data_IF_589261425696
#
_entry.id   IF_589261425696
#
_cell.length_a   1.000
_cell.length_b   1.000
_cell.length_c   1.000
_cell.angle_alpha   90.00
_cell.angle_beta   90.00
_cell.angle_gamma   90.00
#
_symmetry.space_group_name_H-M   'P 1'
#
loop_
_entity.id
_entity.type
_entity.pdbx_description
1 polymer ?
#
# COMPACT_ATOMS: atom_id res chain seq x y z
N UNK A 1 -18.51 -1.44 -8.80
CA UNK A 1 -17.43 -0.45 -8.11
C UNK A 1 -17.34 1.32 -8.05
N UNK A 2 -17.62 1.96 -7.10
CA UNK A 2 -17.64 3.18 -7.30
C UNK A 2 -15.86 3.92 -7.32
N UNK A 3 -15.14 4.52 -8.19
CA UNK A 3 -14.01 5.23 -7.89
C UNK A 3 -14.26 6.34 -8.12
N UNK A 4 -13.40 7.42 -7.20
CA UNK A 4 -12.94 8.34 -7.26
C UNK A 4 -11.77 8.86 -8.26
N UNK A 5 -11.65 9.31 -9.17
CA UNK A 5 -10.47 10.24 -9.79
C UNK A 5 -9.96 11.37 -9.52
N UNK A 6 -8.53 11.17 -8.91
CA UNK A 6 -8.48 13.23 -9.15
C UNK A 6 -6.57 13.06 -9.30
N UNK A 7 -6.27 13.84 -10.05
CA UNK A 7 -5.36 14.19 -11.03
C UNK A 7 -5.43 15.71 -11.44
N UNK A 8 -4.46 16.42 -11.18
CA UNK A 8 -4.22 18.07 -11.88
C UNK A 8 -3.91 18.18 -13.04
N UNK A 9 -3.64 16.57 -13.91
CA UNK A 9 -3.65 16.83 -15.52
C UNK A 9 -5.22 16.42 -15.75
N UNK A 10 -5.98 17.67 -16.56
CA UNK A 10 -7.50 17.40 -16.59
C UNK A 10 -7.48 16.10 -18.04
N UNK A 11 -6.66 16.41 -19.12
CA UNK A 11 -6.64 15.24 -20.21
C UNK A 11 -6.47 13.93 -19.33
N UNK A 12 -5.46 13.76 -18.50
CA UNK A 12 -5.40 12.37 -18.06
C UNK A 12 -6.75 11.73 -17.07
N UNK A 13 -7.21 12.69 -16.75
CA UNK A 13 -8.80 12.49 -15.62
C UNK A 13 -9.74 12.08 -16.74
N UNK A 14 -10.06 12.63 -17.68
CA UNK A 14 -10.55 12.31 -18.96
C UNK A 14 -10.25 11.02 -19.64
N UNK A 15 -9.14 10.46 -20.22
CA UNK A 15 -9.31 9.22 -20.46
C UNK A 15 -9.06 8.22 -19.40
N UNK A 16 -8.79 8.89 -18.54
CA UNK A 16 -8.91 7.64 -16.95
C UNK A 16 -10.38 7.28 -16.91
N UNK A 17 -11.54 8.69 -16.85
CA UNK A 17 -13.17 8.43 -17.17
C UNK A 17 -13.29 7.42 -18.14
N UNK A 18 -13.03 7.91 -19.14
CA UNK A 18 -13.13 6.98 -20.59
C UNK A 18 -12.95 5.58 -20.30
N UNK A 19 -11.43 5.61 -19.91
CA UNK A 19 -11.03 4.07 -19.54
C UNK A 19 -11.87 3.20 -18.87
N UNK A 20 -12.58 3.80 -17.71
CA UNK A 20 -13.34 2.96 -16.47
C UNK A 20 -14.59 2.90 -16.56
N UNK A 21 -15.12 3.80 -17.79
CA UNK A 21 -16.62 3.83 -18.29
C UNK A 21 -16.85 2.19 -18.98
N UNK A 22 -15.51 2.20 -19.74
CA UNK A 22 -15.47 1.05 -20.59
C UNK A 22 -15.78 -0.22 -20.03
N UNK A 23 -15.65 -0.58 -18.80
CA UNK A 23 -15.66 -1.54 -17.45
C UNK A 23 -17.39 -1.07 -17.31
N UNK A 24 -18.06 -2.22 -17.50
CA UNK A 24 -19.33 -1.91 -16.55
C UNK A 24 -19.70 -2.33 -15.65
N UNK A 25 -18.63 -3.00 -14.89
CA UNK A 25 -18.67 -2.92 -13.42
C UNK A 25 -18.24 -2.38 -12.64
N UNK A 26 -17.73 -0.68 -13.32
CA UNK A 26 -16.76 0.42 -12.87
C UNK A 26 -18.04 1.63 -12.82
N UNK A 27 -18.14 2.48 -11.66
CA UNK A 27 -18.43 3.86 -11.69
C UNK A 27 -17.32 4.54 -11.53
N UNK A 28 -17.72 5.53 -12.23
CA UNK A 28 -17.09 6.76 -11.96
C UNK A 28 -17.48 7.80 -10.84
N UNK A 29 -17.51 7.73 -9.42
CA UNK A 29 -18.31 8.58 -9.23
C UNK A 29 -18.09 10.01 -8.68
N UNK A 30 -16.92 10.27 -8.95
CA UNK A 30 -16.27 11.45 -9.38
C UNK A 30 -14.98 12.17 -9.46
N UNK A 31 -14.77 13.49 -10.03
CA UNK A 31 -13.28 13.82 -10.62
C UNK A 31 -12.83 15.32 -9.60
N UNK A 32 -11.85 15.41 -9.25
CA UNK A 32 -11.28 15.94 -8.86
C UNK A 32 -9.97 16.68 -9.22
N UNK A 33 -8.96 17.58 -9.00
CA UNK A 33 -7.95 18.66 -9.94
C UNK A 33 -7.00 18.58 -8.44
N UNK A 34 -7.09 18.56 -7.58
CA UNK A 34 -5.99 18.59 -6.07
C UNK A 34 -6.16 17.90 -5.37
N UNK A 35 -5.44 17.87 -3.96
CA UNK A 35 -5.30 17.28 -2.63
C UNK A 35 -7.06 17.28 -2.45
N UNK A 36 -7.18 18.95 -2.08
CA UNK A 36 -8.14 19.51 -1.28
C UNK A 36 -9.57 18.71 -2.18
N UNK A 37 -9.28 18.82 -3.67
CA UNK A 37 -10.64 18.06 -3.74
C UNK A 37 -10.62 17.08 -3.63
N UNK A 38 -9.79 16.10 -3.54
CA UNK A 38 -9.83 14.50 -3.28
C UNK A 38 -10.23 14.25 -1.80
N UNK A 39 -10.00 14.99 -0.67
CA UNK A 39 -10.18 14.95 0.64
C UNK A 39 -11.95 15.44 1.04
N UNK A 40 -12.24 16.66 0.04
CA UNK A 40 -13.72 17.28 0.20
C UNK A 40 -14.39 15.82 -0.71
N UNK A 41 -14.35 15.36 -1.52
CA UNK A 41 -15.12 14.69 -2.57
C UNK A 41 -15.38 13.31 -2.17
N UNK A 42 -13.99 12.72 -1.30
CA UNK A 42 -13.94 11.46 -0.52
C UNK A 42 -15.04 11.48 0.93
N UNK A 43 -15.04 12.52 1.26
CA UNK A 43 -15.64 12.23 2.47
C UNK A 43 -17.31 12.31 1.80
N UNK A 44 -17.89 13.11 0.93
CA UNK A 44 -18.72 13.73 0.20
C UNK A 44 -19.85 11.95 -0.78
N UNK A 45 -18.44 11.46 -1.29
CA UNK A 45 -19.02 10.30 -2.23
C UNK A 45 -18.54 9.32 -1.81
N UNK A 46 -17.82 9.20 -0.33
CA UNK A 46 -17.24 7.67 0.04
C UNK A 46 -17.38 6.70 -1.26
N UNK A 47 -15.87 7.00 -1.83
CA UNK A 47 -15.91 5.87 -3.09
C UNK A 47 -15.55 4.32 -2.72
N UNK A 48 -15.43 3.30 -3.35
CA UNK A 48 -14.76 2.10 -3.19
C UNK A 48 -13.56 1.95 -2.75
N UNK A 49 -12.96 2.80 -4.14
CA UNK A 49 -11.69 2.98 -4.67
C UNK A 49 -11.17 4.82 -4.67
N UNK A 50 -10.47 5.44 -4.33
CA UNK A 50 -9.94 6.76 -4.46
C UNK A 50 -8.39 6.44 -5.69
N UNK A 51 -8.37 6.71 -6.63
CA UNK A 51 -7.37 6.73 -7.90
C UNK A 51 -7.12 7.95 -8.05
N UNK A 52 -5.71 8.56 -7.12
CA UNK A 52 -5.27 9.84 -7.43
C UNK A 52 -3.61 9.87 -7.53
N UNK A 53 -3.47 10.60 -8.80
CA UNK A 53 -2.05 11.26 -8.44
C UNK A 53 -1.18 11.64 -7.26
N UNK A 54 0.22 11.63 -7.00
CA UNK A 54 0.72 11.90 -5.84
C UNK A 54 1.51 13.49 -6.03
N UNK A 55 1.73 14.02 -7.14
CA UNK A 55 2.47 15.53 -7.28
C UNK A 55 1.48 16.40 -8.32
N UNK A 56 0.63 16.73 -7.61
CA UNK A 56 -0.70 17.64 -7.61
C UNK A 56 -0.11 19.19 -6.93
N UNK A 57 -0.21 20.54 -7.77
CA UNK A 57 -0.69 21.37 -7.45
C UNK A 57 -0.95 21.82 -5.75
N UNK A 58 -0.22 22.34 -4.96
CA UNK A 58 -0.93 22.69 -3.69
C UNK A 58 -0.58 21.62 -2.45
N UNK A 59 -1.88 20.84 -1.78
CA UNK A 59 -1.82 19.80 -1.24
C UNK A 59 -1.46 18.79 -2.83
N UNK A 60 -0.49 17.95 -2.10
CA UNK A 60 -0.06 16.40 -2.55
C UNK A 60 -0.83 15.78 -2.14
N UNK A 61 -0.74 14.56 -3.12
CA UNK A 61 -1.32 13.21 -3.07
C UNK A 61 -1.27 12.83 -1.67
N UNK A 62 -0.06 12.32 -1.20
CA UNK A 62 0.26 11.87 -0.01
C UNK A 62 -0.45 12.80 1.50
N UNK A 63 -0.07 13.85 1.21
CA UNK A 63 -1.06 14.59 2.34
C UNK A 63 -2.36 14.42 2.44
N UNK A 64 -2.80 14.47 1.42
CA UNK A 64 -4.40 14.15 0.79
C UNK A 64 -4.82 12.76 1.49
N UNK A 65 -3.95 11.51 0.95
CA UNK A 65 -4.09 10.83 1.28
C UNK A 65 -4.14 10.55 2.93
N UNK A 66 -2.96 11.01 3.76
CA UNK A 66 -2.96 10.82 4.78
C UNK A 66 -4.34 11.87 5.92
N UNK A 67 -4.41 12.83 5.18
CA UNK A 67 -5.93 13.56 5.94
C UNK A 67 -6.96 12.32 5.63
N UNK A 68 -7.53 11.71 4.75
CA UNK A 68 -8.37 10.31 4.24
C UNK A 68 -8.40 9.70 5.02
N UNK A 69 -7.05 9.40 5.65
CA UNK A 69 -6.91 7.80 6.13
C UNK A 69 -7.18 8.49 8.01
N UNK A 70 -6.93 9.26 7.81
CA UNK A 70 -6.89 9.96 9.70
C UNK A 70 -8.58 9.98 9.81
N UNK A 71 -9.31 10.35 9.26
CA UNK A 71 -10.40 10.39 8.75
C UNK A 71 -11.31 9.10 8.48
N UNK A 72 -10.89 8.11 7.90
CA UNK A 72 -10.98 6.70 7.55
C UNK A 72 -10.37 6.08 7.17
N UNK A 73 -10.17 5.46 8.22
CA UNK A 73 -9.23 4.68 8.40
C UNK A 73 -8.74 3.28 7.49
N UNK A 74 -10.54 2.60 6.70
CA UNK A 74 -10.20 1.81 5.79
C UNK A 74 -10.73 2.00 4.60
N UNK A 75 -9.88 3.77 4.21
CA UNK A 75 -10.23 4.25 2.83
C UNK A 75 -9.13 3.57 2.21
N UNK A 76 -9.50 2.84 0.74
CA UNK A 76 -8.59 2.21 -0.26
C UNK A 76 -8.56 2.99 -1.51
N UNK A 77 -6.75 3.37 -1.29
CA UNK A 77 -6.03 4.65 -1.86
C UNK A 77 -5.44 3.60 -2.99
N UNK A 78 -5.07 4.12 -4.28
CA UNK A 78 -4.45 3.60 -5.33
C UNK A 78 -3.90 5.27 -5.91
N UNK A 79 -2.66 4.93 -5.77
CA UNK A 79 -1.60 6.12 -6.39
C UNK A 79 -1.29 5.81 -8.00
N UNK A 80 -1.61 6.52 -8.41
CA UNK A 80 -1.53 6.98 -10.01
C UNK A 80 -0.06 7.92 -10.30
N UNK A 81 0.87 7.79 -10.82
CA UNK A 81 2.24 8.81 -10.93
C UNK A 81 3.37 9.08 -12.35
N UNK A 82 3.41 9.66 -12.91
CA UNK A 82 4.35 9.46 -13.99
C UNK A 82 5.43 9.05 -12.95
N UNK A 83 6.25 9.15 -12.31
CA UNK A 83 7.52 8.86 -11.59
C UNK A 83 7.42 8.12 -10.41
N UNK A 84 8.64 7.21 -10.90
CA UNK A 84 9.01 6.54 -9.46
C UNK A 84 10.28 7.34 -8.47
N UNK A 85 9.65 7.55 -7.77
CA UNK A 85 9.76 8.41 -6.48
C UNK A 85 10.37 7.85 -5.33
N UNK A 86 11.48 7.23 -4.95
CA UNK A 86 12.17 6.49 -4.00
C UNK A 86 11.42 6.93 -2.63
N UNK A 87 11.06 8.54 -2.13
CA UNK A 87 10.68 8.50 -0.68
C UNK A 87 9.13 8.89 -0.92
N UNK A 88 8.29 9.19 -2.53
CA UNK A 88 6.78 8.72 -2.14
C UNK A 88 6.52 7.18 -2.21
N UNK A 89 7.04 6.68 -2.81
CA UNK A 89 6.91 5.10 -2.57
C UNK A 89 7.18 4.39 -1.25
N UNK A 90 7.84 5.22 -0.44
CA UNK A 90 8.57 4.64 1.25
C UNK A 90 7.21 5.60 1.76
N UNK A 91 7.06 6.54 1.57
CA UNK A 91 5.48 7.42 2.10
C UNK A 91 4.21 6.61 1.77
N UNK A 92 4.02 6.64 0.91
CA UNK A 92 2.64 5.77 0.45
C UNK A 92 2.74 4.28 1.31
N UNK A 93 3.52 3.63 1.01
CA UNK A 93 3.36 2.47 1.84
C UNK A 93 3.37 1.96 3.57
N UNK A 94 4.18 3.22 4.07
CA UNK A 94 3.97 3.36 5.72
C UNK A 94 2.54 4.14 6.15
N UNK A 95 2.18 4.86 5.10
CA UNK A 95 0.97 5.26 5.86
C UNK A 95 -0.40 4.67 5.08
N UNK A 96 -0.12 3.19 4.17
CA UNK A 96 -0.61 2.28 3.86
C UNK A 96 -1.71 2.50 3.05
N UNK A 97 -1.10 3.06 1.68
CA UNK A 97 -2.02 2.83 0.52
C UNK A 97 -1.99 1.81 0.14
N UNK A 98 -3.32 1.20 -0.85
CA UNK A 98 -3.40 0.24 -0.81
C UNK A 98 -3.14 -0.30 -2.28
N UNK A 99 -2.42 0.51 -3.02
CA UNK A 99 -1.50 0.61 -4.38
C UNK A 99 -0.32 1.29 -4.85
N UNK A 100 0.35 1.16 -5.97
CA UNK A 100 1.36 2.39 -6.50
C UNK A 100 1.41 2.06 -7.62
N UNK A 101 1.06 2.58 -8.80
CA UNK A 101 0.84 2.67 -10.00
C UNK A 101 1.62 3.25 -11.31
N UNK A 102 2.41 3.55 -12.32
CA UNK A 102 3.09 4.12 -12.87
C UNK A 102 1.68 4.91 -14.08
N UNK A 103 1.23 5.73 -14.27
CA UNK A 103 0.68 5.77 -15.68
C UNK A 103 0.49 5.69 -16.56
N UNK A 104 2.24 5.09 -17.04
CA UNK A 104 2.16 4.38 -18.72
C UNK A 104 1.85 3.10 -18.62
N UNK A 105 1.47 2.37 -17.21
CA UNK A 105 0.81 1.15 -17.44
C UNK A 105 -0.57 1.15 -17.55
N UNK A 106 -1.51 1.42 -18.09
CA UNK A 106 -2.78 1.91 -18.39
C UNK A 106 -3.41 0.48 -18.29
N UNK A 107 -2.44 -0.87 -18.80
CA UNK A 107 -3.59 -2.21 -19.13
C UNK A 107 -3.83 -2.34 -17.54
N UNK A 108 -2.98 -1.85 -16.43
CA UNK A 108 -2.97 -2.84 -14.98
C UNK A 108 -3.49 -1.52 -14.06
N UNK A 109 -4.39 -0.76 -14.49
CA UNK A 109 -5.45 0.18 -14.12
C UNK A 109 -6.45 -0.47 -13.44
N UNK A 110 -7.40 -1.32 -14.28
CA UNK A 110 -8.76 -1.33 -14.12
C UNK A 110 -8.55 -3.25 -13.06
N UNK A 111 -6.92 -4.03 -13.66
CA UNK A 111 -6.97 -5.24 -13.06
C UNK A 111 -7.13 -4.46 -11.41
N UNK A 112 -5.88 -3.79 -10.89
CA UNK A 112 -5.32 -3.26 -9.52
C UNK A 112 -6.70 -2.36 -9.06
N UNK A 113 -7.61 -1.58 -9.53
CA UNK A 113 -8.69 -0.99 -9.15
C UNK A 113 -9.74 -2.25 -8.07
N UNK A 114 -9.52 -3.21 -9.20
CA UNK A 114 -10.98 -4.53 -8.73
C UNK A 114 -9.61 -5.05 -7.54
N UNK A 115 -8.50 -5.48 -7.58
CA UNK A 115 -7.79 -6.16 -6.44
C UNK A 115 -7.76 -5.25 -4.88
N UNK A 116 -7.64 -3.79 -5.09
CA UNK A 116 -7.78 -3.13 -4.02
C UNK A 116 -9.06 -3.01 -3.70
N UNK A 117 -10.00 -2.98 -4.79
CA UNK A 117 -11.59 -3.11 -3.99
C UNK A 117 -11.64 -4.24 -3.24
N UNK A 118 -11.47 -5.45 -3.88
CA UNK A 118 -11.34 -6.54 -2.70
C UNK A 118 -10.10 -7.18 -1.83
N UNK A 119 -9.93 -5.54 -1.39
CA UNK A 119 -8.88 -5.36 0.00
C UNK A 119 -7.20 -5.84 -0.41
N UNK A 120 -6.57 -6.47 -1.78
CA UNK A 120 -5.61 -6.90 -2.02
C UNK A 120 -4.86 -5.52 -2.18
N UNK A 121 -3.43 -5.64 -1.92
CA UNK A 121 -2.42 -4.28 -2.01
C UNK A 121 -1.93 -4.66 -3.40
N UNK A 122 -1.91 -3.74 -4.91
CA UNK A 122 -1.13 -3.70 -5.82
C UNK A 122 -0.05 -2.82 -6.19
N UNK A 123 1.08 -3.46 -6.12
CA UNK A 123 2.70 -2.72 -6.45
C UNK A 123 3.07 -2.53 -7.85
N UNK A 124 2.86 -2.05 -8.53
CA UNK A 124 3.96 -2.57 -10.23
C UNK A 124 5.31 -3.11 -9.98
N UNK A 125 5.32 -3.81 -11.18
CA UNK A 125 6.77 -4.75 -11.14
C UNK A 125 8.04 -3.56 -10.64
N UNK A 126 7.91 -2.54 -11.35
CA UNK A 126 8.87 -1.49 -11.01
C UNK A 126 9.31 -0.68 -9.56
N UNK A 127 8.17 -0.94 -9.06
CA UNK A 127 8.02 -0.66 -6.96
C UNK A 127 8.33 -1.88 -6.97
N UNK A 128 8.11 -3.15 -6.71
CA UNK A 128 8.73 -4.28 -6.10
C UNK A 128 10.03 -4.50 -6.72
N UNK A 129 10.75 -4.26 -7.19
CA UNK A 129 12.14 -4.42 -7.78
C UNK A 129 12.70 -3.14 -6.78
N UNK A 130 12.11 -2.56 -6.62
CA UNK A 130 13.33 -1.08 -5.86
C UNK A 130 13.03 -1.19 -4.24
N UNK A 131 11.60 -1.70 -3.75
CA UNK A 131 11.55 -2.33 -2.48
C UNK A 131 12.87 -2.62 -1.79
N UNK A 132 13.58 -3.52 -1.85
CA UNK A 132 15.04 -4.23 -1.57
C UNK A 132 15.65 -2.85 -1.27
N UNK A 133 15.90 -1.74 -2.01
CA UNK A 133 16.85 -0.83 -1.89
C UNK A 133 16.39 0.32 -1.20
N UNK A 134 15.18 1.11 -1.42
CA UNK A 134 14.23 2.06 -0.67
C UNK A 134 14.38 1.19 0.91
N UNK A 135 14.20 0.37 0.76
CA UNK A 135 14.25 -0.16 2.70
C UNK A 135 15.46 0.37 3.07
N UNK A 136 16.97 -0.03 2.11
CA UNK A 136 18.16 0.09 2.34
C UNK A 136 18.84 1.45 3.16
N UNK A 137 18.15 2.48 1.84
CA UNK A 137 18.63 3.64 1.94
C UNK A 137 17.98 4.61 3.62
N UNK A 138 16.93 3.80 4.01
CA UNK A 138 16.32 4.54 5.44
C UNK A 138 17.12 3.83 6.62
N UNK A 139 17.91 3.14 6.51
CA UNK A 139 18.60 2.40 7.89
C UNK A 139 19.88 3.43 8.44
N UNK A 140 20.30 4.67 7.76
CA UNK A 140 21.15 5.54 7.72
C UNK A 140 21.00 6.49 8.55
N UNK A 141 19.59 6.73 9.77
CA UNK A 141 19.05 7.47 10.69
C UNK A 141 18.80 6.81 11.59
N UNK A 142 19.32 6.71 13.11
CA UNK A 142 18.99 6.80 14.70
C UNK A 142 17.97 5.38 15.03
N UNK A 143 18.79 5.15 15.93
CA UNK A 143 18.73 4.10 17.06
C UNK A 143 18.25 2.70 16.79
N UNK A 144 19.42 1.83 16.03
CA UNK A 144 18.85 0.61 16.35
C UNK A 144 18.66 -0.43 17.45
N UNK A 145 17.23 -0.16 17.31
CA UNK A 145 16.55 -1.73 18.42
C UNK A 145 16.43 -3.22 17.76
N UNK A 146 17.18 -3.77 18.59
CA UNK A 146 16.78 -4.92 18.44
C UNK A 146 15.60 -5.38 17.60
N UNK A 147 15.46 -5.55 16.79
CA UNK A 147 14.21 -6.27 15.84
C UNK A 147 13.57 -7.23 16.91
N UNK A 148 14.40 -7.99 17.96
CA UNK A 148 13.94 -9.30 18.81
C UNK A 148 13.45 -8.33 20.10
N UNK A 149 13.79 -7.51 20.51
CA UNK A 149 13.05 -6.59 21.82
C UNK A 149 11.85 -5.98 21.39
N UNK A 150 11.66 -5.22 19.66
CA UNK A 150 10.70 -5.17 19.51
C UNK A 150 9.51 -6.05 19.37
N UNK A 151 9.68 -7.38 18.56
CA UNK A 151 8.86 -8.08 18.96
C UNK A 151 8.32 -8.70 19.98
N UNK A 152 9.37 -8.86 20.62
CA UNK A 152 9.30 -9.82 22.15
C UNK A 152 8.70 -8.25 22.97
N UNK A 153 8.55 -6.97 22.87
CA UNK A 153 7.25 -6.01 23.30
C UNK A 153 6.13 -6.56 23.16
N UNK A 154 5.98 -6.06 21.83
CA UNK A 154 4.64 -6.75 20.95
C UNK A 154 4.20 -8.43 21.33
N UNK A 155 5.25 -8.93 22.28
CA UNK A 155 4.31 -10.12 22.25
C UNK A 155 4.52 -11.62 21.21
N UNK A 156 5.26 -11.03 20.32
CA UNK A 156 5.21 -12.09 19.06
C UNK A 156 5.92 -13.04 19.35
N UNK A 157 5.74 -14.53 19.06
CA UNK A 157 5.73 -15.90 19.32
C UNK A 157 6.82 -16.23 18.40
N UNK A 158 7.55 -17.21 18.93
CA UNK A 158 8.58 -17.85 17.54
C UNK A 158 7.99 -18.32 16.16
N UNK A 159 6.47 -18.61 16.31
CA UNK A 159 5.90 -19.53 14.87
C UNK A 159 5.80 -17.86 14.44
N UNK A 160 5.20 -17.42 15.00
CA UNK A 160 4.51 -16.16 14.53
C UNK A 160 5.58 -15.09 13.81
N UNK A 161 6.87 -15.05 14.45
CA UNK A 161 8.45 -14.58 13.73
C UNK A 161 8.72 -14.90 12.62
N UNK A 162 8.64 -16.80 12.75
CA UNK A 162 8.85 -17.50 11.55
C UNK A 162 8.13 -17.12 10.28
N UNK A 163 7.07 -16.81 10.53
CA UNK A 163 6.02 -16.29 9.67
C UNK A 163 6.58 -14.78 8.65
N UNK A 164 6.72 -14.13 9.78
CA UNK A 164 6.99 -12.84 9.68
C UNK A 164 8.03 -12.70 8.62
N UNK A 165 9.69 -13.17 8.90
CA UNK A 165 10.93 -13.58 8.21
C UNK A 165 10.44 -14.17 6.75
N UNK A 166 9.51 -14.81 7.04
CA UNK A 166 8.86 -15.53 5.28
C UNK A 166 8.17 -14.63 4.59
N UNK A 167 7.59 -13.79 5.22
CA UNK A 167 6.41 -12.42 4.48
C UNK A 167 7.37 -11.72 3.85
N UNK A 168 8.72 -11.49 5.03
CA UNK A 168 9.72 -10.50 4.48
C UNK A 168 10.62 -10.49 3.29
N UNK A 169 10.65 -12.16 3.15
CA UNK A 169 11.56 -12.72 1.45
C UNK A 169 10.19 -12.62 1.03
N UNK A 170 9.10 -12.85 0.76
CA UNK A 170 8.30 -12.23 -0.35
C UNK A 170 7.22 -13.72 -0.43
N UNK A 171 6.98 -14.65 0.77
CA UNK A 171 6.53 -15.66 -0.41
C UNK A 171 5.25 -16.06 -0.21
N UNK A 172 4.19 -16.28 -0.89
CA UNK A 172 2.84 -16.87 -0.49
C UNK A 172 2.43 -17.72 0.85
N UNK A 173 1.51 -17.48 0.95
CA UNK A 173 0.69 -18.03 2.25
C UNK A 173 1.44 -19.93 1.91
N UNK A 174 0.80 -20.26 0.76
CA UNK A 174 1.09 -20.92 0.05
C UNK A 174 2.50 -21.89 0.68
N UNK A 175 3.59 -21.02 0.16
CA UNK A 175 4.67 -21.13 0.26
C UNK A 175 5.25 -21.46 1.35
N UNK A 176 4.70 -20.66 2.60
CA UNK A 176 4.82 -20.67 3.65
C UNK A 176 4.56 -21.88 4.76
N UNK A 177 3.39 -21.97 3.77
CA UNK A 177 2.34 -23.17 4.49
C UNK A 177 3.64 -24.71 4.49
N UNK A 178 3.96 -24.75 3.32
CA UNK A 178 5.05 -25.80 3.23
C UNK A 178 6.31 -25.67 3.73
N UNK A 179 6.66 -24.63 3.36
CA UNK A 179 8.00 -24.41 4.23
C UNK A 179 7.86 -24.33 5.59
N UNK A 180 7.01 -24.16 6.70
CA UNK A 180 6.68 -24.14 7.71
C UNK A 180 5.86 -25.58 8.07
N UNK A 181 5.44 -26.52 7.29
CA UNK A 181 4.72 -27.62 7.45
C UNK A 181 3.27 -27.26 8.25
N UNK A 182 2.36 -26.31 7.55
CA UNK A 182 1.56 -25.93 8.27
C UNK A 182 0.13 -26.15 6.98
N UNK A 183 -0.67 -25.49 7.39
CA UNK A 183 -2.06 -25.46 7.02
C UNK A 183 -1.89 -24.03 6.06
N UNK A 184 -2.47 -23.58 4.89
CA UNK A 184 -2.59 -22.00 4.25
C UNK A 184 -3.51 -21.02 5.54
N UNK A 185 -4.28 -22.09 5.99
CA UNK A 185 -5.67 -21.35 7.04
C UNK A 185 -4.78 -21.18 8.40
N UNK A 186 -3.68 -22.06 8.69
CA UNK A 186 -2.79 -21.87 9.65
C UNK A 186 -1.59 -20.14 9.76
N UNK A 187 -1.45 -20.18 8.75
CA UNK A 187 -0.48 -19.02 8.06
C UNK A 187 -1.54 -17.97 7.97
N UNK A 188 -2.57 -18.04 7.35
CA UNK A 188 -3.45 -17.14 7.05
C UNK A 188 -4.02 -16.56 8.72
N UNK A 189 -4.37 -17.24 9.77
CA UNK A 189 -4.35 -17.10 11.32
C UNK A 189 -3.06 -16.15 11.95
N UNK A 190 -1.99 -16.88 11.93
CA UNK A 190 -0.60 -15.94 12.26
C UNK A 190 -0.48 -14.74 11.67
N UNK A 191 -0.87 -14.52 9.67
CA UNK A 191 -1.01 -13.18 10.00
C UNK A 191 -1.87 -12.80 10.55
N UNK A 192 -2.81 -12.68 10.26
CA UNK A 192 -4.09 -11.87 11.33
C UNK A 192 -3.42 -11.08 12.57
N UNK A 193 -3.39 -12.29 13.36
CA UNK A 193 -2.38 -12.15 14.80
C UNK A 193 -1.74 -11.55 14.69
N UNK A 194 -0.08 -11.57 14.26
CA UNK A 194 0.63 -10.18 13.85
C UNK A 194 0.73 -9.12 13.56
N UNK A 195 -0.82 -8.82 12.46
CA UNK A 195 -0.71 -7.77 11.93
C UNK A 195 -1.33 -6.84 13.53
N UNK A 196 -2.25 -7.50 14.27
CA UNK A 196 -3.26 -6.78 15.11
C UNK A 196 -2.02 -6.62 16.25
N UNK A 197 -1.46 -7.23 16.58
CA UNK A 197 -0.26 -7.46 18.05
C UNK A 197 0.66 -5.78 17.73
N UNK A 198 1.21 -5.82 15.92
CA UNK A 198 1.63 -4.87 15.59
C UNK A 198 1.31 -3.49 14.96
N UNK A 199 -0.18 -3.48 15.01
CA UNK A 199 -1.38 -2.42 14.98
C UNK A 199 -0.85 -2.05 13.47
N UNK A 200 -0.35 -3.01 12.49
CA UNK A 200 -0.49 -3.25 10.96
C UNK A 200 -1.52 -3.36 10.34
N UNK A 201 -1.42 -2.64 8.94
CA UNK A 201 -2.96 -3.01 8.36
C UNK A 201 -2.23 -4.30 7.49
N UNK A 202 -1.76 -4.90 6.95
CA UNK A 202 -1.79 -5.33 5.87
C UNK A 202 -0.30 -5.92 5.62
N UNK A 203 -0.19 -6.65 4.69
CA UNK A 203 1.00 -7.94 4.69
C UNK A 203 1.84 -7.46 4.03
N UNK A 204 1.96 -6.20 3.45
CA UNK A 204 2.83 -5.37 2.58
C UNK A 204 3.73 -4.50 3.55
N UNK A 205 2.50 -3.65 4.65
CA UNK A 205 3.32 -3.48 5.57
C UNK A 205 4.19 -3.93 6.37
N UNK A 206 3.79 -5.19 7.11
CA UNK A 206 4.53 -6.01 7.95
C UNK A 206 5.48 -6.64 7.04
N UNK A 207 5.57 -6.87 5.83
CA UNK A 207 6.98 -7.12 5.18
C UNK A 207 7.82 -6.09 4.64
N UNK A 208 7.93 -4.71 5.30
CA UNK A 208 8.25 -3.38 5.23
C UNK A 208 8.75 -3.06 6.35
N UNK A 209 7.70 -3.64 7.71
CA UNK A 209 8.35 -3.42 9.19
C UNK A 209 9.66 -4.01 9.24
N UNK A 210 9.20 -5.31 9.21
CA UNK A 210 10.23 -6.24 9.25
C UNK A 210 11.80 -5.76 8.64
N UNK A 211 11.44 -5.76 7.25
CA UNK A 211 12.71 -5.26 6.65
C UNK A 211 13.62 -3.92 7.20
N UNK A 212 12.84 -3.13 7.54
CA UNK A 212 12.77 -1.83 8.14
C UNK A 212 13.93 -2.16 9.45
N UNK A 213 13.28 -2.86 10.32
CA UNK A 213 13.92 -2.97 12.16
C UNK A 213 14.99 -3.96 11.78
N UNK A 214 14.79 -5.03 10.84
CA UNK A 214 16.46 -6.23 10.89
C UNK A 214 17.75 -5.57 10.30
N UNK A 215 17.49 -4.30 9.74
CA UNK A 215 18.83 -3.86 9.08
C UNK A 215 19.76 -3.06 10.20
N UNK A 216 18.95 -2.67 10.88
CA UNK A 216 19.98 -2.03 12.03
C UNK A 216 21.26 -2.22 12.26
N UNK A 217 21.74 -3.37 12.18
CA UNK A 217 22.38 -4.33 12.61
C UNK A 217 23.23 -5.35 11.89
N UNK A 218 23.99 -4.48 10.54
CA UNK A 218 25.05 -4.56 9.58
C UNK A 218 25.69 -3.15 9.62
N UNK A 219 26.89 -2.94 10.16
CA UNK A 219 27.82 -1.52 10.41
C UNK A 219 28.99 -2.24 10.62
#
# INVERSE_FOLDING_TARGET
>A
MRVLVVDDDRLVCEALKTILQTEGDVEVAGVGHNGHDAVSLFAELKPDVLLMDIRMGGMTGLEACQAILSEFPDARILFLTTFLDDEYIVQALRMGAKGYLLKQDFESIVPALKAVHMGQSVFGDAIVTRLPRLLHRQAGGTDSRDIDEILAEHGISDRERSVIELVAKGLSNREIAQTLYLSEGTVRNYLSAVLEKLGLRDRTQLAVFYVAETRGDTG
#
